data_IF_339755431043
#
_entry.id   IF_339755431043
#
_cell.length_a   1.000
_cell.length_b   1.000
_cell.length_c   1.000
_cell.angle_alpha   90.00
_cell.angle_beta   90.00
_cell.angle_gamma   90.00
#
_symmetry.space_group_name_H-M   'P 1'
#
loop_
_entity.id
_entity.type
_entity.pdbx_description
1 polymer ?
#
# COMPACT_ATOMS: atom_id res chain seq x y z
N UNK A 1 -7.45 16.68 -9.16
CA UNK A 1 -8.18 15.48 -8.20
C UNK A 1 -7.06 14.87 -8.03
N UNK A 2 -7.30 15.14 -6.30
CA UNK A 2 -6.20 14.03 -5.68
C UNK A 2 -6.42 12.90 -5.36
N UNK A 3 -5.92 12.12 -6.08
CA UNK A 3 -5.88 10.46 -5.84
C UNK A 3 -5.69 9.79 -4.92
N UNK A 4 -5.36 10.27 -3.65
CA UNK A 4 -5.68 9.74 -2.30
C UNK A 4 -6.92 10.58 -2.04
N UNK A 5 -7.83 11.41 -2.38
CA UNK A 5 -9.19 11.21 -2.09
C UNK A 5 -10.04 10.43 -3.01
N UNK A 6 -9.59 9.08 -3.39
CA UNK A 6 -10.60 8.32 -4.09
C UNK A 6 -12.06 8.10 -3.08
N UNK A 7 -11.87 8.29 -2.13
CA UNK A 7 -13.60 8.35 -1.47
C UNK A 7 -14.44 9.68 -1.08
N UNK A 8 -14.16 10.55 -2.04
CA UNK A 8 -14.56 11.71 -1.94
C UNK A 8 -15.52 12.26 -3.26
N UNK A 9 -16.47 12.09 -2.77
CA UNK A 9 -17.51 12.90 -4.32
C UNK A 9 -17.93 14.46 -4.11
N UNK A 10 -17.89 14.88 -5.39
CA UNK A 10 -18.55 16.56 -4.86
C UNK A 10 -20.05 16.18 -5.04
N UNK A 11 -20.66 16.61 -3.77
CA UNK A 11 -22.53 16.97 -4.27
C UNK A 11 -22.63 18.72 -3.94
N UNK A 12 -23.73 18.91 -4.60
CA UNK A 12 -24.62 19.74 -4.20
C UNK A 12 -24.25 20.48 -2.99
N UNK A 13 -24.15 19.61 -2.05
CA UNK A 13 -23.96 20.50 -0.21
C UNK A 13 -22.47 20.26 0.35
N UNK A 14 -21.62 19.65 -0.59
CA UNK A 14 -20.35 20.17 -0.28
C UNK A 14 -19.29 18.12 -0.41
N UNK A 15 -18.08 18.46 -0.39
CA UNK A 15 -17.73 16.65 -0.30
C UNK A 15 -18.43 16.02 0.64
N UNK A 16 -18.57 14.99 -0.19
CA UNK A 16 -19.01 13.81 0.68
C UNK A 16 -17.99 12.46 0.58
N UNK A 17 -18.29 11.98 1.70
CA UNK A 17 -17.25 10.38 1.79
C UNK A 17 -18.04 9.67 1.13
N UNK A 18 -17.52 8.77 0.03
CA UNK A 18 -18.16 7.19 -0.42
C UNK A 18 -17.15 6.67 0.30
N UNK A 19 -17.77 5.35 0.94
CA UNK A 19 -16.90 4.60 1.58
C UNK A 19 -17.31 3.52 0.36
N UNK A 20 -15.94 2.84 -0.58
CA UNK A 20 -16.09 2.31 -1.54
C UNK A 20 -15.74 0.91 -0.89
N UNK A 21 -16.37 0.36 0.11
CA UNK A 21 -16.95 -0.88 0.46
C UNK A 21 -17.89 -1.48 1.05
N UNK A 22 -18.97 -2.32 0.37
CA UNK A 22 -18.85 -2.69 -0.59
C UNK A 22 -19.26 -2.65 -1.94
N UNK A 23 -19.18 -3.57 -3.12
CA UNK A 23 -18.82 -2.77 -4.44
C UNK A 23 -19.97 -1.99 -4.99
N UNK A 24 -20.15 -1.16 -5.36
CA UNK A 24 -20.95 -0.55 -6.23
C UNK A 24 -21.80 -1.63 -6.96
N UNK A 25 -22.89 -2.07 -6.75
CA UNK A 25 -24.18 -3.00 -7.17
C UNK A 25 -24.91 -2.57 -8.24
N UNK A 26 -24.90 -2.78 -10.02
CA UNK A 26 -25.93 -2.19 -10.69
C UNK A 26 -27.35 -2.62 -10.51
N UNK A 27 -28.01 -1.90 -10.81
CA UNK A 27 -29.71 -2.08 -10.32
C UNK A 27 -30.38 -3.24 -10.82
N UNK A 28 -30.00 -3.63 -12.12
CA UNK A 28 -30.05 -4.71 -12.67
C UNK A 28 -29.77 -6.20 -12.97
N UNK A 29 -29.36 -6.56 -11.74
CA UNK A 29 -28.98 -7.74 -11.08
C UNK A 29 -27.90 -8.63 -11.80
N UNK A 30 -27.03 -7.67 -12.18
CA UNK A 30 -26.09 -8.67 -13.03
C UNK A 30 -24.63 -8.83 -12.09
N UNK A 31 -24.29 -9.99 -12.61
CA UNK A 31 -23.29 -10.61 -12.08
C UNK A 31 -21.48 -10.06 -12.10
N UNK A 32 -21.39 -8.76 -12.25
CA UNK A 32 -20.27 -7.39 -12.66
C UNK A 32 -20.12 -6.76 -11.92
N UNK A 33 -18.98 -7.27 -11.49
CA UNK A 33 -18.13 -6.03 -10.04
C UNK A 33 -17.59 -4.89 -10.64
N UNK A 34 -17.41 -3.38 -10.40
CA UNK A 34 -16.55 -2.57 -11.00
C UNK A 34 -15.52 -2.65 -9.85
N UNK A 35 -14.39 -3.05 -10.18
CA UNK A 35 -13.68 -2.38 -9.94
C UNK A 35 -12.66 -0.84 -10.02
N UNK A 36 -12.24 -0.57 -9.10
CA UNK A 36 -11.61 0.70 -9.19
C UNK A 36 -10.78 1.26 -10.91
N UNK A 37 -10.36 2.16 -11.53
CA UNK A 37 -10.24 2.40 -12.59
C UNK A 37 -8.88 2.95 -12.15
N UNK A 38 -8.02 2.29 -12.87
CA UNK A 38 -7.82 1.38 -14.35
C UNK A 38 -8.04 0.28 -13.95
N UNK A 39 -9.46 -0.19 -14.62
CA UNK A 39 -9.67 -2.20 -14.64
C UNK A 39 -8.50 -3.04 -14.99
N UNK A 40 -8.27 -3.99 -13.82
CA UNK A 40 -7.28 -4.34 -14.49
C UNK A 40 -6.95 -5.57 -15.66
N UNK A 41 -6.23 -5.20 -16.44
CA UNK A 41 -6.02 -5.90 -17.64
C UNK A 41 -6.26 -7.19 -17.59
N UNK A 42 -6.23 -8.21 -16.44
CA UNK A 42 -5.97 -9.81 -16.19
C UNK A 42 -6.84 -10.16 -15.23
N UNK A 43 -7.54 -11.62 -15.65
CA UNK A 43 -8.15 -11.90 -14.43
C UNK A 43 -7.43 -12.20 -12.78
N UNK A 44 -5.76 -12.67 -13.31
CA UNK A 44 -5.20 -12.45 -12.21
C UNK A 44 -4.84 -11.53 -11.21
N UNK A 45 -4.77 -10.09 -11.78
CA UNK A 45 -4.97 -9.10 -11.12
C UNK A 45 -5.90 -8.39 -10.53
N UNK A 46 -7.60 -8.67 -11.45
CA UNK A 46 -8.54 -8.61 -10.56
C UNK A 46 -8.63 -10.05 -9.53
N UNK A 47 -8.27 -11.19 -9.43
CA UNK A 47 -7.68 -11.72 -7.82
C UNK A 47 -7.30 -11.65 -7.20
N UNK A 48 -5.72 -10.89 -7.41
CA UNK A 48 -5.07 -10.55 -6.85
C UNK A 48 -5.63 -8.90 -5.89
N UNK A 49 -6.27 -8.33 -6.73
CA UNK A 49 -7.04 -7.08 -5.72
C UNK A 49 -8.43 -7.10 -5.35
N UNK A 50 -8.86 -8.79 -5.33
CA UNK A 50 -10.30 -9.09 -4.66
C UNK A 50 -9.36 -9.49 -3.20
N UNK A 51 -8.36 -10.34 -2.71
CA UNK A 51 -7.56 -11.07 -2.12
C UNK A 51 -6.81 -9.97 -0.87
N UNK A 52 -6.49 -8.56 -1.88
CA UNK A 52 -5.97 -7.72 -1.51
C UNK A 52 -7.08 -6.61 -0.38
N UNK A 53 -8.47 -6.74 -0.91
CA UNK A 53 -9.40 -6.25 -0.58
C UNK A 53 -10.17 -6.65 0.66
N UNK A 54 -10.66 -7.98 0.30
CA UNK A 54 -11.77 -8.79 1.21
C UNK A 54 -11.10 -10.00 1.98
N UNK A 55 -9.91 -10.36 1.91
CA UNK A 55 -9.02 -10.97 2.53
C UNK A 55 -9.41 -10.51 3.66
N UNK A 56 -9.24 -10.75 5.00
CA UNK A 56 -8.79 -10.00 6.01
C UNK A 56 -7.25 -10.01 6.17
N UNK A 57 -6.75 -10.62 5.95
CA UNK A 57 -5.20 -10.53 6.06
C UNK A 57 -4.37 -9.49 4.49
N UNK A 58 -5.25 -9.68 3.67
CA UNK A 58 -5.00 -8.07 2.48
C UNK A 58 -5.24 -6.85 3.01
N UNK A 59 -6.98 -6.68 3.68
CA UNK A 59 -7.26 -5.55 4.25
C UNK A 59 -6.69 -5.32 6.01
N UNK A 60 -6.08 -6.08 6.36
CA UNK A 60 -5.55 -6.06 7.39
C UNK A 60 -3.98 -5.19 6.76
N UNK A 61 -3.16 -5.65 6.19
CA UNK A 61 -1.56 -5.48 5.44
C UNK A 61 -2.10 -3.86 4.93
N UNK A 62 -3.11 -3.62 4.12
CA UNK A 62 -3.36 -2.37 3.84
C UNK A 62 -3.46 -0.98 4.82
N UNK A 63 -4.63 -1.76 5.89
CA UNK A 63 -4.52 -0.50 6.92
C UNK A 63 -2.91 -0.53 7.60
N UNK A 64 -2.02 -1.61 7.55
CA UNK A 64 -0.76 -1.81 8.39
C UNK A 64 0.33 -0.74 7.98
N UNK A 65 -0.03 -0.81 6.33
CA UNK A 65 0.61 0.33 5.39
C UNK A 65 -0.08 1.70 5.66
N UNK A 66 -1.02 1.85 5.29
CA UNK A 66 -1.74 3.05 5.58
C UNK A 66 -1.64 4.14 6.75
N UNK A 67 -1.20 2.93 8.05
CA UNK A 67 -1.19 3.88 9.47
C UNK A 67 0.45 4.24 9.11
N UNK A 68 1.59 3.06 8.77
CA UNK A 68 2.99 2.92 8.83
C UNK A 68 3.32 4.06 7.74
N UNK A 69 2.43 4.54 6.79
CA UNK A 69 2.73 6.25 5.53
C UNK A 69 2.44 7.35 6.25
N UNK A 70 1.67 7.12 7.46
CA UNK A 70 1.45 8.90 8.39
C UNK A 70 2.74 8.48 9.81
N UNK A 71 2.71 7.39 10.34
CA UNK A 71 3.42 7.26 11.56
C UNK A 71 3.93 5.50 11.96
N UNK A 72 5.16 5.50 11.68
CA UNK A 72 5.74 3.88 11.74
C UNK A 72 5.20 3.13 13.10
N UNK A 73 4.93 3.79 14.50
CA UNK A 73 4.97 3.72 15.39
C UNK A 73 3.88 2.45 15.83
N UNK A 74 2.50 3.34 15.11
CA UNK A 74 1.08 3.00 14.58
C UNK A 74 1.08 1.50 14.43
N UNK A 75 2.21 0.63 13.74
CA UNK A 75 2.29 -0.24 13.74
C UNK A 75 1.86 -1.57 14.80
N UNK A 76 2.50 -0.96 15.75
CA UNK A 76 1.82 -1.64 17.53
C UNK A 76 1.37 -1.40 17.55
N UNK A 77 0.61 -0.01 17.53
CA UNK A 77 -0.99 -0.45 18.16
C UNK A 77 -2.29 -1.22 17.01
N UNK A 78 -1.80 -1.12 15.70
CA UNK A 78 -2.53 -2.28 15.18
C UNK A 78 -1.92 -3.57 15.65
N UNK A 79 -1.12 -4.36 15.52
CA UNK A 79 -0.46 -5.48 16.52
C UNK A 79 -1.35 -5.77 17.62
N UNK A 80 -1.59 -4.94 18.73
CA UNK A 80 -1.95 -4.81 20.12
C UNK A 80 -2.97 -5.33 19.67
N UNK A 81 -4.08 -4.58 18.72
CA UNK A 81 -5.65 -3.90 18.47
C UNK A 81 -5.79 -5.29 17.82
N UNK A 82 -5.11 -6.25 17.05
CA UNK A 82 -5.57 -7.57 15.99
C UNK A 82 -5.50 -8.79 17.28
N UNK A 83 -4.58 -8.37 18.31
CA UNK A 83 -4.52 -9.32 19.23
C UNK A 83 -5.52 -9.45 20.77
N UNK A 84 -6.84 -8.62 20.95
CA UNK A 84 -7.25 -8.16 21.83
C UNK A 84 -8.68 -8.36 20.61
N UNK A 85 -8.76 -7.92 19.35
CA UNK A 85 -9.90 -7.60 19.09
C UNK A 85 -10.69 -8.88 18.23
N UNK A 86 -9.33 -9.71 17.62
CA UNK A 86 -9.40 -11.25 16.74
C UNK A 86 -9.77 -12.23 17.85
N UNK A 87 -11.32 -13.17 17.25
CA UNK A 87 -11.00 -14.21 17.67
C UNK A 87 -9.76 -15.40 17.46
N UNK A 88 -9.82 -16.39 18.29
CA UNK A 88 -8.09 -16.86 19.02
C UNK A 88 -7.63 -17.93 16.93
N UNK A 89 -8.18 -18.29 16.29
CA UNK A 89 -7.95 -18.67 15.04
C UNK A 89 -7.92 -17.40 13.80
N UNK A 90 -8.77 -16.50 14.10
CA UNK A 90 -8.65 -15.46 13.09
C UNK A 90 -6.95 -14.66 13.44
N UNK A 91 -7.13 -14.62 15.10
CA UNK A 91 -5.95 -14.04 14.78
C UNK A 91 -4.39 -14.77 14.51
N UNK A 92 -4.59 -15.87 14.64
CA UNK A 92 -3.06 -16.87 14.16
C UNK A 92 -2.75 -16.57 13.43
N UNK A 93 -3.73 -16.67 12.39
CA UNK A 93 -3.98 -16.88 10.74
C UNK A 93 -3.49 -15.09 10.53
N UNK A 94 -3.83 -14.31 11.15
CA UNK A 94 -3.42 -13.12 10.75
C UNK A 94 -2.04 -12.78 11.12
N UNK A 95 -1.46 -13.31 12.07
CA UNK A 95 -0.21 -13.00 12.80
C UNK A 95 1.05 -13.97 11.96
N UNK A 96 0.88 -14.99 11.74
CA UNK A 96 1.34 -16.44 10.47
C UNK A 96 1.69 -15.64 10.01
N UNK A 97 0.38 -14.55 8.91
CA UNK A 97 0.40 -14.07 7.65
C UNK A 97 1.99 -12.74 7.61
N UNK A 98 1.39 -12.07 8.76
CA UNK A 98 2.55 -10.98 9.14
C UNK A 98 3.69 -11.65 8.90
N UNK A 99 3.78 -12.35 9.80
CA UNK A 99 5.04 -12.92 10.20
C UNK A 99 5.86 -13.26 9.06
N UNK A 100 4.91 -13.91 8.04
CA UNK A 100 5.50 -14.77 6.56
C UNK A 100 5.96 -13.45 5.85
N UNK A 101 5.28 -11.90 5.86
CA UNK A 101 5.71 -11.16 5.17
C UNK A 101 7.35 -10.05 5.84
N UNK A 102 7.28 -10.34 6.83
CA UNK A 102 8.20 -9.38 7.51
C UNK A 102 9.41 -9.77 7.28
N UNK A 103 9.99 -8.91 6.57
CA UNK A 103 11.21 -8.88 5.95
C UNK A 103 12.25 -8.07 6.86
N UNK A 104 12.55 -8.78 8.23
CA UNK A 104 13.91 -8.32 8.75
C UNK A 104 14.23 -7.03 9.61
N UNK A 105 12.71 -6.59 10.19
CA UNK A 105 12.75 -5.29 10.91
C UNK A 105 13.57 -4.13 10.33
N UNK A 106 13.34 -3.51 9.62
CA UNK A 106 13.37 -2.76 9.18
C UNK A 106 12.85 -1.38 9.71
N UNK A 107 13.63 -0.54 10.17
CA UNK A 107 13.50 1.14 10.86
C UNK A 107 14.12 2.18 10.56
N UNK A 108 14.05 3.00 10.74
CA UNK A 108 14.24 4.62 11.06
C UNK A 108 15.71 4.69 10.88
N UNK A 109 16.16 3.68 11.61
CA UNK A 109 17.92 3.69 11.62
C UNK A 109 18.39 2.73 11.56
N UNK A 110 17.64 1.88 10.07
CA UNK A 110 18.39 1.40 9.56
C UNK A 110 19.03 1.96 8.41
N UNK A 111 20.30 1.37 8.21
CA UNK A 111 21.50 2.20 6.81
C UNK A 111 20.72 2.13 5.52
N UNK A 112 21.08 2.98 5.05
CA UNK A 112 20.17 3.02 3.14
C UNK A 112 21.23 2.24 2.72
N UNK A 113 22.29 1.10 2.62
CA UNK A 113 22.87 0.51 2.04
C UNK A 113 21.70 -0.91 2.16
N UNK A 114 21.61 -1.07 3.52
CA UNK A 114 20.54 -2.86 4.13
C UNK A 114 19.49 -2.48 3.53
N UNK A 115 19.01 -1.22 3.48
CA UNK A 115 17.27 -0.90 2.96
C UNK A 115 17.76 -1.01 1.34
N UNK A 116 18.07 -0.66 0.75
CA UNK A 116 18.81 -0.55 -0.94
C UNK A 116 18.52 -2.20 -1.00
N UNK A 117 19.53 -2.54 -0.19
CA UNK A 117 19.24 -4.57 -0.41
C UNK A 117 18.29 -5.09 -0.15
N UNK A 118 17.28 -4.45 0.27
CA UNK A 118 16.10 -5.06 1.17
C UNK A 118 14.86 -4.76 -0.48
N UNK A 119 14.83 -3.41 -0.99
CA UNK A 119 14.48 -3.22 -2.06
C UNK A 119 14.56 -4.06 -3.26
N UNK A 120 16.26 -4.21 -3.68
CA UNK A 120 16.61 -4.99 -4.59
C UNK A 120 16.63 -7.12 -4.52
N UNK A 121 16.22 -7.00 -3.42
CA UNK A 121 15.67 -8.47 -2.81
C UNK A 121 14.20 -8.72 -3.22
N UNK A 122 13.37 -7.86 -3.56
CA UNK A 122 12.15 -7.78 -3.32
C UNK A 122 11.36 -7.83 -5.03
N UNK A 123 10.68 -8.55 -5.31
CA UNK A 123 10.36 -8.80 -6.69
C UNK A 123 9.89 -7.13 -7.05
N UNK A 124 9.36 -6.64 -7.83
CA UNK A 124 9.21 -5.74 -8.79
C UNK A 124 7.51 -5.67 -9.17
N UNK A 125 7.27 -6.40 -8.45
CA UNK A 125 5.97 -6.96 -8.63
C UNK A 125 5.22 -7.31 -7.37
N UNK A 126 5.73 -6.88 -5.91
CA UNK A 126 5.30 -7.40 -4.67
C UNK A 126 5.39 -5.91 -4.03
N UNK A 127 4.58 -4.85 -4.72
CA UNK A 127 4.08 -2.94 -4.55
C UNK A 127 3.94 -3.46 -3.23
N UNK A 128 2.83 -3.93 -2.04
CA UNK A 128 3.27 -3.55 -0.96
C UNK A 128 4.09 -3.61 0.07
N UNK A 129 5.13 -5.07 -0.39
CA UNK A 129 6.60 -5.66 0.26
C UNK A 129 7.58 -4.02 0.19
N UNK A 130 7.72 -3.37 -1.09
CA UNK A 130 8.62 -2.35 -1.45
C UNK A 130 7.94 -1.14 -0.62
N UNK A 131 6.70 -1.25 -0.45
CA UNK A 131 6.01 -0.11 0.16
C UNK A 131 5.96 -0.01 1.77
N UNK A 132 6.01 -1.00 2.06
CA UNK A 132 6.47 -1.17 3.64
C UNK A 132 7.62 -1.04 3.94
N UNK A 133 9.05 -1.20 3.38
CA UNK A 133 9.86 -1.37 3.73
C UNK A 133 10.41 0.58 3.31
N UNK A 134 9.77 0.90 2.67
CA UNK A 134 9.98 2.40 2.32
C UNK A 134 9.53 3.59 3.73
N UNK A 135 8.03 2.44 4.22
CA UNK A 135 7.01 3.22 4.79
C UNK A 135 8.01 3.11 6.10
N UNK A 136 8.54 2.34 6.98
CA UNK A 136 9.09 2.23 7.67
C UNK A 136 10.32 3.06 8.00
N UNK A 137 10.70 2.87 6.69
CA UNK A 137 12.53 3.60 7.27
C UNK A 137 12.50 4.85 6.93
N UNK A 138 11.70 5.45 5.89
CA UNK A 138 11.56 7.19 5.83
C UNK A 138 11.21 7.93 7.28
N UNK A 139 12.19 8.66 7.78
CA UNK A 139 11.30 9.65 8.77
C UNK A 139 10.57 9.93 9.12
N UNK A 140 9.93 10.31 10.25
CA UNK A 140 8.99 11.34 10.46
C UNK A 140 9.51 12.82 10.61
N UNK A 141 9.21 13.85 9.74
CA UNK A 141 9.03 15.19 9.14
C UNK A 141 7.65 15.36 8.18
N UNK A 142 8.08 16.71 8.20
CA UNK A 142 6.90 17.84 7.40
C UNK A 142 7.07 17.05 5.95
N UNK A 143 8.30 16.30 5.25
CA UNK A 143 8.21 16.38 3.96
C UNK A 143 7.53 14.54 4.07
N UNK A 144 7.48 14.16 5.08
CA UNK A 144 6.62 12.29 5.16
C UNK A 144 6.01 12.21 4.08
N UNK A 145 4.65 13.14 4.34
CA UNK A 145 3.46 12.97 3.64
C UNK A 145 3.78 13.03 1.89
N UNK A 146 4.85 13.88 1.68
CA UNK A 146 5.07 13.77 0.21
C UNK A 146 6.51 12.99 -0.34
N UNK A 147 7.22 12.42 0.52
CA UNK A 147 7.73 10.99 0.21
C UNK A 147 7.58 10.23 0.19
N UNK A 148 6.37 10.14 0.96
CA UNK A 148 5.74 8.43 0.76
C UNK A 148 4.66 8.59 -0.48
N UNK A 149 3.98 9.40 -0.90
CA UNK A 149 3.18 10.26 -2.25
C UNK A 149 4.40 9.10 -3.69
N UNK A 150 5.35 9.85 -3.23
CA UNK A 150 6.60 9.80 -4.42
C UNK A 150 6.74 7.93 -4.34
N UNK A 151 6.91 7.49 -3.11
CA UNK A 151 6.87 6.09 -2.84
C UNK A 151 5.42 5.41 -3.52
N UNK A 152 4.56 5.72 -3.03
CA UNK A 152 3.18 5.54 -3.72
C UNK A 152 3.29 4.75 -5.60
N UNK A 153 3.85 6.00 -6.03
CA UNK A 153 3.98 6.23 -7.57
C UNK A 153 4.99 5.13 -7.80
N UNK A 154 6.22 5.28 -7.42
CA UNK A 154 6.89 4.31 -7.82
C UNK A 154 7.21 2.60 -7.32
N UNK A 155 6.53 2.82 -6.37
CA UNK A 155 6.36 1.17 -5.86
C UNK A 155 4.89 0.51 -6.80
N UNK A 156 4.46 1.58 -7.39
CA UNK A 156 3.10 0.58 -8.14
C UNK A 156 3.27 -0.07 -9.41
N UNK A 157 2.55 -0.64 -9.40
CA UNK A 157 2.58 -1.30 -11.15
C UNK A 157 2.11 -0.31 -12.15
N UNK A 158 2.62 -0.24 -13.10
CA UNK A 158 2.48 0.63 -14.45
C UNK A 158 1.02 0.43 -15.14
N UNK A 159 0.13 1.11 -14.87
CA UNK A 159 -0.97 1.57 -15.38
C UNK A 159 -1.08 1.91 -16.61
N UNK A 160 -1.72 1.49 -17.55
CA UNK A 160 -1.56 2.06 -18.98
C UNK A 160 -1.77 3.90 -19.06
N UNK A 161 -0.84 4.45 -19.00
CA UNK A 161 -0.98 6.14 -19.38
C UNK A 161 -1.17 6.86 -18.08
N UNK A 162 -0.27 6.66 -17.19
CA UNK A 162 -0.09 7.43 -16.26
C UNK A 162 1.29 8.15 -16.54
N UNK A 163 1.75 9.13 -16.91
CA UNK A 163 3.16 9.85 -17.16
C UNK A 163 4.31 9.82 -15.76
N UNK A 164 3.36 9.89 -14.69
CA UNK A 164 4.37 9.63 -13.09
C UNK A 164 5.12 8.59 -13.23
N UNK A 165 4.75 7.43 -13.91
CA UNK A 165 5.37 6.09 -12.57
C UNK A 165 5.82 5.13 -14.66
N UNK A 166 7.05 5.38 -14.55
CA UNK A 166 7.68 4.17 -15.56
C UNK A 166 7.07 2.93 -15.70
N UNK A 167 7.06 2.78 -17.16
CA UNK A 167 6.28 1.00 -17.40
C UNK A 167 7.42 0.36 -17.08
N UNK A 168 8.51 0.78 -17.25
CA UNK A 168 9.63 -0.46 -17.35
C UNK A 168 10.15 -0.65 -15.23
N UNK A 169 9.56 -2.08 -14.96
CA UNK A 169 9.65 -2.30 -13.46
C UNK A 169 11.08 -1.93 -13.48
N UNK A 170 12.55 -2.05 -13.66
CA UNK A 170 13.67 -1.66 -13.89
C UNK A 170 13.93 -0.60 -13.16
N UNK A 171 13.59 0.26 -14.36
CA UNK A 171 13.33 1.87 -14.61
C UNK A 171 12.59 2.52 -12.58
N UNK A 172 11.34 1.48 -12.55
CA UNK A 172 10.74 2.18 -11.58
C UNK A 172 12.08 1.84 -10.14
N UNK A 173 12.32 0.74 -9.58
CA UNK A 173 13.14 0.18 -8.89
C UNK A 173 14.47 1.42 -8.67
N UNK A 174 15.12 1.75 -9.51
CA UNK A 174 16.04 2.53 -9.57
C UNK A 174 15.11 3.55 -9.19
N UNK A 175 14.58 4.58 -9.73
CA UNK A 175 13.81 5.44 -9.17
C UNK A 175 13.51 5.50 -7.91
N UNK A 176 13.24 4.80 -7.47
CA UNK A 176 12.58 4.54 -5.82
C UNK A 176 14.15 4.57 -4.95
N UNK A 177 15.08 4.30 -5.13
CA UNK A 177 16.42 3.95 -4.57
C UNK A 177 16.67 5.12 -4.51
N UNK A 178 16.90 6.16 -5.63
CA UNK A 178 17.43 7.38 -5.66
C UNK A 178 16.43 8.26 -4.72
N UNK A 179 15.25 7.93 -4.88
CA UNK A 179 14.51 8.93 -3.61
C UNK A 179 15.08 8.67 -2.32
N UNK A 180 15.44 7.11 -2.57
CA UNK A 180 15.90 6.87 -0.47
C UNK A 180 17.42 7.37 -0.32
N UNK A 181 17.95 7.18 -1.49
CA UNK A 181 19.27 7.71 -1.27
C UNK A 181 19.20 9.65 -1.17
N UNK A 182 18.62 10.54 -1.89
CA UNK A 182 18.20 11.86 -1.51
C UNK A 182 18.03 11.94 -0.43
N UNK A 183 16.96 11.33 0.32
CA UNK A 183 16.76 11.30 1.86
C UNK A 183 17.41 10.77 3.09
N UNK A 184 18.59 10.20 2.62
CA UNK A 184 19.90 9.94 3.77
C UNK A 184 20.94 11.05 3.43
N UNK A 185 20.50 11.57 2.59
CA UNK A 185 21.59 12.71 2.15
C UNK A 185 20.97 14.00 2.73
N UNK A 186 19.79 13.95 2.63
CA UNK A 186 18.97 15.58 3.72
C UNK A 186 19.34 15.72 5.18
#
# INVERSE_FOLDING_TARGET
>A
MDLRLSNFAKSPDGPVYVDTFPPLYSPDGGTTYHVHIPIPPTQAEVDAHIARKFNPCGSLRRLRFDLLSIDPELERLLMSEIRVGLQPDLHRTVVDFFQSIDRGGITTDTSIGDVVRAIEQTPPSDVDTLREICARWIPMGPDRIIRMDQVFYLARNAGPGDPRTPADPAERIAKLIDLLRGIAAD
#
